data_IF_185036418858
#
_entry.id   IF_185036418858
#
_cell.length_a   1.000
_cell.length_b   1.000
_cell.length_c   1.000
_cell.angle_alpha   90.00
_cell.angle_beta   90.00
_cell.angle_gamma   90.00
#
_symmetry.space_group_name_H-M   'P 1'
#
loop_
_entity.id
_entity.type
_entity.pdbx_description
1 polymer ?
#
# COMPACT_ATOMS: atom_id res chain seq x y z
N UNK A 1 -7.20 16.30 26.75
CA UNK A 1 -6.87 15.93 24.97
C UNK A 1 -8.56 15.40 24.68
N UNK A 2 -9.51 16.38 23.61
CA UNK A 2 -10.65 15.26 23.48
C UNK A 2 -10.22 14.15 22.37
N UNK A 3 -10.36 12.99 23.38
CA UNK A 3 -10.33 11.78 22.47
C UNK A 3 -11.21 11.60 21.09
N UNK A 4 -10.53 11.63 19.95
CA UNK A 4 -11.28 11.89 19.27
C UNK A 4 -11.92 10.34 18.64
N UNK A 5 -13.18 10.06 18.68
CA UNK A 5 -13.87 8.75 17.81
C UNK A 5 -14.26 8.96 16.85
N UNK A 6 -14.04 7.45 16.15
CA UNK A 6 -14.91 7.25 15.23
C UNK A 6 -15.92 6.68 15.08
N UNK A 7 -16.88 6.74 14.13
CA UNK A 7 -17.90 6.23 14.25
C UNK A 7 -17.90 5.13 12.87
N UNK A 8 -17.96 3.54 13.15
CA UNK A 8 -17.87 2.56 12.55
C UNK A 8 -19.18 1.67 11.92
N UNK A 9 -19.29 1.14 11.19
CA UNK A 9 -20.13 -0.13 11.18
C UNK A 9 -19.43 -1.10 11.34
N UNK A 10 -20.33 -2.04 12.41
CA UNK A 10 -19.85 -3.40 12.61
C UNK A 10 -20.07 -4.53 11.55
N UNK A 11 -19.98 -4.86 10.93
CA UNK A 11 -20.17 -6.23 10.22
C UNK A 11 -21.05 -7.69 11.37
N UNK A 12 -20.20 -7.47 12.35
CA UNK A 12 -20.91 -8.61 13.51
C UNK A 12 -22.14 -8.30 14.09
N UNK A 13 -22.10 -6.69 14.49
CA UNK A 13 -23.43 -6.26 15.25
C UNK A 13 -24.27 -5.84 14.80
N UNK A 14 -23.97 -5.94 12.95
CA UNK A 14 -25.02 -5.30 12.04
C UNK A 14 -25.33 -3.73 12.55
N UNK A 15 -24.68 -3.01 13.44
CA UNK A 15 -25.40 -1.53 14.08
C UNK A 15 -23.91 -0.69 13.55
N UNK A 16 -23.77 0.49 13.86
CA UNK A 16 -22.98 1.60 14.27
C UNK A 16 -22.69 1.42 15.55
N UNK A 17 -21.16 1.50 15.27
CA UNK A 17 -20.53 1.84 17.07
C UNK A 17 -19.50 2.37 17.05
N UNK A 18 -18.93 3.22 18.25
CA UNK A 18 -18.05 4.03 18.69
C UNK A 18 -16.84 3.57 19.01
N UNK A 19 -15.43 4.24 18.35
CA UNK A 19 -14.27 3.53 18.93
C UNK A 19 -13.35 4.82 19.16
N UNK A 20 -12.41 4.42 19.87
CA UNK A 20 -11.91 5.85 20.16
C UNK A 20 -10.42 5.76 19.46
N UNK A 21 -10.04 6.90 18.91
CA UNK A 21 -8.90 6.70 17.37
C UNK A 21 -7.20 6.31 17.46
N UNK A 22 -6.99 6.13 18.99
CA UNK A 22 -5.49 6.29 19.30
C UNK A 22 -5.37 4.32 19.34
N UNK A 23 -6.66 3.92 18.77
CA UNK A 23 -6.35 2.39 19.00
C UNK A 23 -6.57 1.56 17.45
N UNK A 24 -6.85 2.14 16.25
CA UNK A 24 -7.46 2.33 15.59
C UNK A 24 -6.23 2.33 14.24
N UNK A 25 -5.98 1.70 13.65
CA UNK A 25 -5.20 1.72 11.87
C UNK A 25 -5.90 1.58 10.96
N UNK A 26 -5.89 2.69 10.20
CA UNK A 26 -6.45 2.73 8.74
C UNK A 26 -6.00 1.38 7.76
N UNK A 27 -7.07 0.72 7.34
CA UNK A 27 -6.79 -0.81 6.94
C UNK A 27 -6.90 -0.60 5.32
N UNK A 28 -6.38 -1.11 4.62
CA UNK A 28 -6.45 -0.76 3.30
C UNK A 28 -6.79 -2.34 2.46
N UNK A 29 -7.66 -2.86 1.79
CA UNK A 29 -7.94 -4.03 1.47
C UNK A 29 -7.41 -4.51 -0.04
N UNK A 30 -6.52 -3.42 -1.05
CA UNK A 30 -6.37 -3.71 -2.17
C UNK A 30 -6.96 -2.75 -3.47
N UNK A 31 -8.37 -2.71 -3.25
CA UNK A 31 -9.13 -1.89 -4.38
C UNK A 31 -8.26 -0.43 -4.27
N UNK A 32 -8.42 0.03 -2.74
CA UNK A 32 -7.89 1.69 -2.31
C UNK A 32 -6.59 2.29 -2.59
N UNK A 33 -5.79 0.85 -2.93
CA UNK A 33 -4.39 1.49 -3.55
C UNK A 33 -3.87 1.44 -4.97
N UNK A 34 -3.69 2.79 -5.31
CA UNK A 34 -3.60 3.06 -6.72
C UNK A 34 -2.21 3.88 -7.07
N UNK A 35 -1.69 3.33 -8.12
CA UNK A 35 -0.66 4.01 -8.95
C UNK A 35 -0.02 5.72 -8.06
N UNK A 36 1.06 5.66 -7.37
CA UNK A 36 1.59 6.76 -7.12
C UNK A 36 0.06 7.90 -6.10
N UNK A 37 -1.05 7.39 -5.64
CA UNK A 37 -1.96 7.96 -5.11
C UNK A 37 -1.82 7.19 -3.62
N UNK A 38 -2.58 8.68 -2.86
CA UNK A 38 -2.43 8.59 -1.10
C UNK A 38 -3.44 7.33 -1.20
N UNK A 39 -3.77 6.15 -0.63
CA UNK A 39 -4.73 5.53 -0.23
C UNK A 39 -5.67 6.42 0.14
N UNK A 40 -7.54 6.14 0.30
CA UNK A 40 -8.17 6.37 0.61
C UNK A 40 -9.00 4.65 1.80
N UNK A 41 -8.15 5.23 3.04
CA UNK A 41 -9.21 3.69 3.60
C UNK A 41 -10.80 3.81 3.83
N UNK A 42 -11.10 2.86 3.65
CA UNK A 42 -12.35 2.72 3.86
C UNK A 42 -12.79 1.55 5.45
N UNK A 43 -11.80 1.26 6.32
CA UNK A 43 -11.45 0.44 7.08
C UNK A 43 -10.87 0.84 7.75
N UNK A 44 -10.93 0.62 9.47
CA UNK A 44 -10.23 0.76 10.32
C UNK A 44 -9.94 -0.87 11.08
N UNK A 45 -8.40 -0.68 11.58
CA UNK A 45 -7.90 -2.01 12.07
C UNK A 45 -7.98 -1.53 13.85
N UNK A 46 -8.54 -2.42 14.74
CA UNK A 46 -8.34 -2.47 15.86
C UNK A 46 -6.98 -3.15 16.15
N UNK A 47 -6.12 -1.91 16.66
CA UNK A 47 -4.56 -2.67 16.49
C UNK A 47 -4.10 -2.18 18.56
N UNK A 48 -4.56 -3.58 19.44
CA UNK A 48 -4.41 -3.59 20.50
C UNK A 48 -2.86 -3.64 21.00
N UNK A 49 -1.78 -3.12 20.61
CA UNK A 49 -0.29 -3.00 20.67
C UNK A 49 -0.01 -1.60 20.40
N UNK A 50 1.56 -1.76 21.04
CA UNK A 50 2.69 -0.09 20.74
C UNK A 50 3.55 -0.86 20.59
N UNK A 51 4.57 0.20 19.92
CA UNK A 51 5.93 0.21 19.84
C UNK A 51 7.00 0.94 20.32
N UNK A 52 7.81 0.10 20.93
CA UNK A 52 8.56 0.47 22.10
C UNK A 52 10.50 -0.03 21.76
N UNK A 53 11.00 1.37 21.07
CA UNK A 53 12.63 0.50 20.62
C UNK A 53 12.19 -0.73 19.93
N UNK A 54 11.71 -0.93 18.41
CA UNK A 54 11.46 -1.97 17.39
C UNK A 54 10.79 -2.97 18.13
N UNK A 55 10.23 -2.74 19.32
CA UNK A 55 9.64 -4.33 19.99
C UNK A 55 8.17 -3.94 19.90
N UNK A 56 7.16 -5.15 19.56
CA UNK A 56 5.77 -4.87 19.43
C UNK A 56 5.17 -4.99 21.18
N UNK A 57 4.93 -4.32 22.08
CA UNK A 57 4.05 -4.43 23.55
C UNK A 57 2.58 -4.65 22.93
N UNK A 58 2.40 -5.81 23.44
CA UNK A 58 0.52 -6.58 23.97
C UNK A 58 0.30 -5.33 24.66
N UNK A 59 -1.09 -4.98 24.11
CA UNK A 59 -1.71 -4.32 25.39
C UNK A 59 -2.87 -5.41 26.58
N UNK A 60 -2.05 -5.75 27.39
CA UNK A 60 -2.25 -5.97 28.89
C UNK A 60 -3.68 -5.22 28.95
N UNK A 61 -4.62 -6.08 30.03
CA UNK A 61 -6.21 -5.64 30.15
C UNK A 61 -6.23 -4.29 30.75
N UNK A 62 -5.15 -3.90 31.43
CA UNK A 62 -4.90 -2.61 32.19
C UNK A 62 -4.95 -1.30 31.02
N UNK A 63 -4.35 -1.78 29.89
CA UNK A 63 -3.66 -1.05 28.76
C UNK A 63 -5.37 -0.68 27.96
N UNK A 64 -6.32 -1.76 28.10
CA UNK A 64 -7.31 -1.95 27.51
C UNK A 64 -8.49 -0.65 28.38
N UNK A 65 -8.57 -0.34 29.71
CA UNK A 65 -9.33 0.57 29.93
C UNK A 65 -8.88 2.07 29.58
N UNK A 66 -8.15 2.37 28.86
CA UNK A 66 -7.98 4.02 28.29
C UNK A 66 -8.79 3.65 27.29
N UNK A 67 -9.60 2.39 26.88
CA UNK A 67 -10.01 2.66 25.48
C UNK A 67 -11.71 1.72 26.12
N UNK A 68 -12.53 2.26 26.87
CA UNK A 68 -13.21 1.47 27.58
C UNK A 68 -14.51 0.74 26.28
N UNK A 69 -14.83 2.11 24.72
CA UNK A 69 -15.80 1.48 24.09
C UNK A 69 -14.94 0.74 22.95
N UNK A 70 -14.09 0.65 22.78
CA UNK A 70 -13.68 -0.61 21.63
C UNK A 70 -13.23 -1.60 22.97
N UNK A 71 -13.01 -1.99 23.99
CA UNK A 71 -13.09 -2.84 24.89
C UNK A 71 -14.58 -3.42 25.15
N UNK A 72 -15.46 -2.79 25.28
CA UNK A 72 -16.74 -2.99 25.29
C UNK A 72 -17.15 -3.46 23.71
N UNK A 73 -16.90 -3.33 22.87
CA UNK A 73 -17.43 -3.57 21.79
C UNK A 73 -16.42 -5.16 21.21
N UNK A 74 -15.19 -5.02 21.99
CA UNK A 74 -14.50 -6.33 22.10
C UNK A 74 -15.25 -7.47 22.81
N UNK A 75 -15.57 -7.23 23.94
CA UNK A 75 -16.46 -7.93 24.67
C UNK A 75 -17.84 -8.54 24.05
N UNK A 76 -18.59 -7.36 23.25
CA UNK A 76 -19.90 -7.96 22.79
C UNK A 76 -19.52 -8.84 21.40
N UNK A 77 -18.48 -8.71 21.05
CA UNK A 77 -18.12 -9.79 20.33
C UNK A 77 -17.32 -10.79 20.70
N UNK A 78 -16.68 -11.02 21.64
CA UNK A 78 -15.76 -11.94 22.25
C UNK A 78 -16.34 -13.75 21.77
N UNK A 79 -17.44 -14.22 21.65
CA UNK A 79 -17.56 -15.10 21.45
C UNK A 79 -17.39 -15.47 20.05
N UNK A 80 -17.38 -14.94 19.20
CA UNK A 80 -16.91 -14.75 17.86
C UNK A 80 -15.59 -14.72 17.50
N UNK A 81 -14.97 -14.02 18.24
CA UNK A 81 -13.46 -13.57 18.38
C UNK A 81 -12.52 -15.31 19.32
N UNK A 82 -13.39 -15.88 20.31
CA UNK A 82 -12.80 -17.16 20.78
C UNK A 82 -12.89 -18.46 19.38
N UNK A 83 -13.58 -18.19 18.97
CA UNK A 83 -13.81 -19.54 17.58
C UNK A 83 -12.75 -18.60 16.42
N UNK A 84 -11.94 -18.37 16.18
CA UNK A 84 -10.52 -18.05 14.95
C UNK A 84 -9.65 -19.09 15.52
N UNK A 85 -8.86 -19.45 14.66
CA UNK A 85 -8.04 -20.37 14.95
C UNK A 85 -6.75 -19.70 15.48
N UNK A 86 -6.17 -20.46 16.70
CA UNK A 86 -4.83 -20.47 17.56
C UNK A 86 -5.09 -18.84 18.48
N UNK A 87 -6.27 -18.44 19.12
CA UNK A 87 -6.78 -17.51 19.47
C UNK A 87 -5.79 -17.84 21.00
N UNK A 88 -4.95 -17.13 21.97
CA UNK A 88 -4.82 -17.26 23.09
C UNK A 88 -6.15 -16.93 24.07
N UNK A 89 -6.38 -17.88 24.91
CA UNK A 89 -7.72 -17.81 25.61
C UNK A 89 -7.88 -16.58 26.54
N UNK A 90 -6.73 -16.45 27.39
CA UNK A 90 -6.44 -15.17 28.42
C UNK A 90 -6.09 -13.83 27.70
N UNK A 91 -5.76 -14.09 26.81
CA UNK A 91 -5.84 -12.35 25.71
C UNK A 91 -6.73 -12.19 24.60
N UNK A 92 -7.69 -13.19 24.49
CA UNK A 92 -8.38 -13.03 23.21
C UNK A 92 -8.98 -11.95 22.36
N UNK A 93 -8.72 -10.65 23.34
CA UNK A 93 -8.36 -9.49 22.01
C UNK A 93 -7.31 -8.88 21.16
N UNK A 94 -6.08 -9.60 21.38
CA UNK A 94 -5.02 -9.69 20.24
C UNK A 94 -4.83 -10.50 19.10
N UNK A 95 -4.38 -10.49 18.43
CA UNK A 95 -4.10 -11.30 17.57
C UNK A 95 -3.65 -12.29 17.64
N UNK A 96 -4.35 -13.79 17.04
CA UNK A 96 -3.84 -15.24 16.89
C UNK A 96 -2.27 -15.32 16.30
N UNK A 97 -2.22 -14.42 15.50
CA UNK A 97 -0.80 -14.32 14.64
C UNK A 97 -0.24 -13.11 14.34
N UNK A 98 0.72 -12.56 15.29
CA UNK A 98 0.97 -10.87 15.38
C UNK A 98 2.49 -11.10 14.86
N UNK A 99 2.21 -11.70 13.16
CA UNK A 99 3.42 -11.54 12.34
C UNK A 99 3.45 -10.24 12.13
N UNK A 100 4.77 -9.49 10.92
CA UNK A 100 4.92 -8.83 10.79
C UNK A 100 3.77 -7.01 10.93
N UNK A 101 4.06 -7.27 12.32
CA UNK A 101 2.86 -5.92 12.99
C UNK A 101 3.92 -4.74 12.81
N UNK A 102 5.28 -4.69 13.35
CA UNK A 102 6.26 -3.58 13.17
C UNK A 102 6.79 -3.29 12.04
N UNK A 103 6.88 -3.90 11.18
CA UNK A 103 7.13 -3.21 9.68
C UNK A 103 6.29 -2.36 9.05
N UNK A 104 4.57 -3.02 9.28
CA UNK A 104 3.55 -2.07 9.10
C UNK A 104 3.70 -0.53 9.22
N UNK A 105 4.00 -0.27 10.52
CA UNK A 105 4.48 1.11 11.00
C UNK A 105 5.42 1.65 10.43
N UNK A 106 6.52 0.70 9.64
CA UNK A 106 7.89 1.42 8.74
C UNK A 106 6.94 2.16 7.69
N UNK A 107 8.27 3.61 6.70
CA UNK A 107 8.12 3.26 5.79
C UNK A 107 8.08 2.29 4.57
N UNK A 108 7.40 2.56 3.67
CA UNK A 108 7.18 1.26 2.45
C UNK A 108 6.45 1.63 1.50
N UNK A 109 6.43 0.68 0.34
CA UNK A 109 5.68 0.73 -0.88
C UNK A 109 5.00 0.29 -0.76
N UNK A 110 3.39 0.21 -0.85
CA UNK A 110 2.00 -0.95 -0.70
C UNK A 110 1.60 -0.52 -2.51
N UNK A 111 1.07 -1.79 -2.43
CA UNK A 111 0.46 -2.20 -3.94
C UNK A 111 -0.18 -2.90 -3.63
N UNK A 112 -1.51 -3.15 -4.73
CA UNK A 112 -2.25 -3.94 -4.93
C UNK A 112 -1.58 -5.64 -5.71
N UNK A 113 -2.14 -6.51 -5.65
CA UNK A 113 -1.65 -7.59 -6.21
C UNK A 113 -2.56 -7.73 -7.42
N UNK A 114 -3.43 -7.63 -8.06
CA UNK A 114 -4.05 -8.17 -9.18
C UNK A 114 -4.36 -6.45 -9.94
N UNK A 115 -3.38 -6.68 -10.28
CA UNK A 115 -3.83 -4.63 -11.50
C UNK A 115 -3.57 -5.38 -12.99
N UNK A 116 -3.65 -4.34 -14.05
CA UNK A 116 -3.44 -4.46 -15.42
C UNK A 116 -1.87 -3.90 -15.37
N UNK A 117 -1.57 -3.01 -14.46
CA UNK A 117 -0.44 -2.43 -14.95
C UNK A 117 -0.08 -2.46 -13.13
N UNK A 118 1.43 -1.62 -12.94
CA UNK A 118 2.39 -1.34 -11.48
C UNK A 118 1.13 -0.15 -10.52
N UNK A 119 0.43 -1.24 -9.84
CA UNK A 119 0.01 0.07 -8.66
C UNK A 119 0.28 0.16 -7.05
N UNK A 120 1.66 0.81 -7.82
CA UNK A 120 2.32 0.86 -6.57
C UNK A 120 2.45 2.69 -6.00
N UNK A 121 2.02 2.82 -4.57
CA UNK A 121 1.84 3.83 -3.65
C UNK A 121 2.91 3.89 -2.35
N UNK A 122 3.74 5.27 -2.00
CA UNK A 122 4.37 5.43 -1.09
C UNK A 122 3.51 5.70 0.12
N UNK A 123 3.65 4.58 1.19
CA UNK A 123 3.88 4.96 2.67
C UNK A 123 4.78 5.69 3.45
N UNK A 124 5.02 7.03 3.57
CA UNK A 124 6.53 7.22 4.24
C UNK A 124 6.47 7.45 5.31
N UNK A 125 5.38 7.14 6.35
CA UNK A 125 4.97 7.17 7.76
C UNK A 125 4.68 6.09 8.23
N UNK A 126 4.27 4.92 7.66
CA UNK A 126 3.56 3.55 8.03
C UNK A 126 2.68 3.36 9.05
N UNK A 127 1.28 4.51 7.61
CA UNK A 127 0.05 4.87 8.14
C UNK A 127 -0.77 3.80 7.89
N UNK A 128 -0.63 3.41 6.66
CA UNK A 128 -1.87 2.75 6.15
C UNK A 128 -1.36 0.91 6.77
N UNK A 129 -2.39 0.04 7.29
CA UNK A 129 -2.28 -1.72 7.30
C UNK A 129 -2.52 -2.02 5.86
N UNK A 130 -2.28 -3.09 5.88
CA UNK A 130 -3.15 -3.55 5.27
C UNK A 130 -3.26 -5.00 4.92
N UNK A 131 -4.24 -5.91 4.34
CA UNK A 131 -4.30 -7.34 4.63
C UNK A 131 -4.23 -7.95 3.18
N UNK A 132 -3.39 -9.07 3.45
CA UNK A 132 -3.24 -9.69 2.00
C UNK A 132 -3.06 -10.88 2.22
N UNK A 133 -3.45 -11.35 0.85
CA UNK A 133 -3.33 -13.58 0.58
C UNK A 133 -3.80 -14.14 -0.51
N UNK A 134 -2.97 -14.53 -1.01
CA UNK A 134 -2.76 -15.29 -2.21
C UNK A 134 -2.99 -14.34 -2.96
N UNK A 135 -3.94 -13.71 -4.03
CA UNK A 135 -3.36 -13.37 -5.31
C UNK A 135 -4.74 -11.77 -4.86
N UNK A 136 -4.90 -12.01 -3.60
CA UNK A 136 -6.31 -10.86 -3.18
C UNK A 136 -5.40 -9.70 -2.24
N UNK A 137 -5.91 -8.69 -2.21
CA UNK A 137 -5.37 -7.91 -0.92
C UNK A 137 -4.18 -6.79 -1.36
N UNK A 138 -3.49 -6.26 -0.42
CA UNK A 138 -2.49 -5.31 -0.73
C UNK A 138 -0.98 -5.71 0.02
N UNK A 139 0.25 -6.01 -0.84
CA UNK A 139 0.97 -6.21 0.07
C UNK A 139 2.30 -5.10 -0.13
N UNK A 140 3.13 -4.94 0.17
CA UNK A 140 4.89 -4.06 0.49
C UNK A 140 5.98 -4.24 0.70
N UNK A 141 6.54 -3.69 0.00
CA UNK A 141 7.50 -4.04 -0.03
C UNK A 141 9.11 -2.33 0.83
N UNK A 142 9.65 -3.09 1.33
CA UNK A 142 10.41 -1.95 2.51
C UNK A 142 11.77 -2.58 2.13
N UNK A 143 12.80 -1.54 2.59
CA UNK A 143 14.27 -1.40 2.35
C UNK A 143 14.47 -1.50 3.63
N UNK A 144 15.94 -1.81 3.94
CA UNK A 144 16.53 -2.49 5.40
C UNK A 144 16.90 -0.89 5.53
N UNK A 145 17.78 -0.02 4.81
CA UNK A 145 17.83 1.51 5.23
C UNK A 145 16.51 1.84 5.80
N UNK A 146 15.07 1.96 4.97
CA UNK A 146 14.09 2.28 5.78
C UNK A 146 14.11 3.95 4.85
N UNK A 147 14.89 4.55 4.13
CA UNK A 147 15.37 5.87 3.34
C UNK A 147 14.35 6.26 2.33
N UNK A 148 13.81 7.20 2.76
CA UNK A 148 12.50 7.57 1.39
C UNK A 148 12.84 7.60 0.35
N UNK A 149 14.30 8.16 0.08
CA UNK A 149 15.24 8.34 -1.24
C UNK A 149 14.96 7.15 -1.78
N UNK A 150 14.91 5.69 -1.42
CA UNK A 150 15.46 5.02 -2.12
C UNK A 150 14.13 4.11 -2.07
N UNK A 151 12.86 4.08 -1.45
CA UNK A 151 11.47 4.09 -2.02
C UNK A 151 11.08 4.60 -2.86
N UNK A 152 11.12 6.08 -3.50
CA UNK A 152 11.05 6.70 -4.26
C UNK A 152 11.89 5.84 -5.16
N UNK A 153 13.08 6.02 -5.75
CA UNK A 153 13.56 5.55 -6.93
C UNK A 153 12.91 4.04 -6.90
N UNK A 154 12.98 3.39 -6.11
CA UNK A 154 11.90 2.22 -6.60
C UNK A 154 10.81 2.46 -7.01
N UNK A 155 10.21 3.12 -6.24
CA UNK A 155 8.72 3.71 -6.72
C UNK A 155 8.76 3.67 -8.40
N UNK A 156 9.36 4.51 -8.54
CA UNK A 156 9.67 4.75 -10.37
C UNK A 156 9.86 3.71 -10.91
N UNK A 157 10.80 2.86 -10.58
CA UNK A 157 11.06 1.53 -11.42
C UNK A 157 9.97 0.95 -11.60
N UNK A 158 9.28 0.58 -10.40
CA UNK A 158 8.26 -0.39 -9.87
C UNK A 158 6.53 0.06 -10.83
N UNK A 159 6.56 0.84 -10.66
CA UNK A 159 5.44 1.79 -11.68
C UNK A 159 5.67 2.03 -13.13
N UNK A 160 6.79 1.68 -13.71
CA UNK A 160 7.01 1.74 -15.13
C UNK A 160 6.54 1.20 -15.96
N UNK A 161 6.30 1.41 -17.44
CA UNK A 161 6.03 0.48 -17.93
C UNK A 161 6.94 -1.01 -18.26
N UNK A 162 8.10 -0.72 -18.58
CA UNK A 162 9.63 -2.13 -18.56
C UNK A 162 8.63 -2.53 -17.45
N UNK A 163 8.51 -2.37 -15.89
CA UNK A 163 7.84 -3.36 -14.84
C UNK A 163 6.80 -3.77 -15.29
N UNK A 164 5.85 -3.22 -15.67
CA UNK A 164 4.63 -3.62 -16.08
C UNK A 164 4.80 -4.71 -17.67
N UNK A 165 5.42 -4.44 -18.01
CA UNK A 165 5.93 -5.40 -19.30
C UNK A 165 6.45 -6.67 -19.29
N UNK A 166 7.67 -6.67 -17.99
CA UNK A 166 8.24 -8.06 -17.72
C UNK A 166 7.18 -9.07 -16.71
N UNK A 167 6.45 -8.40 -15.65
CA UNK A 167 5.44 -8.90 -15.21
C UNK A 167 4.04 -9.52 -16.23
N UNK A 168 4.18 -8.84 -17.23
CA UNK A 168 3.24 -9.51 -18.12
C UNK A 168 4.01 -10.93 -18.63
N UNK A 169 5.09 -10.84 -18.29
CA UNK A 169 5.94 -12.36 -19.24
C UNK A 169 6.00 -13.04 -18.26
N UNK A 170 5.92 -13.36 -17.28
CA UNK A 170 6.43 -13.70 -15.80
C UNK A 170 5.01 -14.46 -15.20
N UNK A 171 4.03 -13.86 -14.66
CA UNK A 171 3.47 -13.52 -13.78
C UNK A 171 2.07 -14.49 -15.08
N UNK A 172 1.07 -14.82 -13.89
CA UNK A 172 -0.33 -15.50 -14.17
C UNK A 172 -1.21 -14.33 -14.84
N UNK A 173 -1.95 -14.54 -15.94
CA UNK A 173 -2.84 -13.67 -16.40
C UNK A 173 -4.19 -14.25 -16.16
N UNK A 174 -5.08 -13.09 -15.52
CA UNK A 174 -6.56 -13.51 -15.42
C UNK A 174 -7.23 -12.63 -16.16
N UNK A 175 -8.29 -12.82 -16.44
CA UNK A 175 -9.41 -12.23 -17.36
C UNK A 175 -9.47 -10.88 -16.99
N UNK A 176 -9.46 -10.20 -18.48
CA UNK A 176 -9.70 -8.34 -18.31
C UNK A 176 -8.79 -8.19 -18.75
N UNK A 177 -7.26 -8.61 -18.80
CA UNK A 177 -5.88 -8.11 -19.05
C UNK A 177 -5.09 -7.91 -17.68
N UNK A 178 -5.74 -8.51 -16.57
CA UNK A 178 -4.61 -8.74 -15.31
C UNK A 178 -3.82 -9.39 -14.66
N UNK A 179 -2.73 -9.25 -14.52
CA UNK A 179 -1.57 -9.77 -14.05
C UNK A 179 -1.56 -9.84 -12.23
N UNK A 180 -1.28 -10.90 -11.97
CA UNK A 180 -0.59 -10.85 -10.21
C UNK A 180 0.39 -10.50 -9.91
N UNK A 181 0.61 -9.46 -9.82
CA UNK A 181 2.08 -8.68 -9.39
C UNK A 181 2.18 -9.49 -7.50
N UNK A 182 2.04 -10.43 -7.19
CA UNK A 182 2.42 -11.39 -6.01
C UNK A 182 4.13 -11.37 -5.92
N UNK A 183 4.57 -12.03 -4.71
CA UNK A 183 6.00 -12.05 -4.73
C UNK A 183 6.79 -13.00 -5.59
N UNK A 184 6.44 -13.43 -5.92
CA UNK A 184 6.62 -14.84 -7.17
C UNK A 184 7.29 -13.80 -8.76
N UNK A 185 6.29 -13.05 -8.88
CA UNK A 185 6.41 -11.99 -9.67
C UNK A 185 7.54 -11.25 -9.71
N UNK A 186 7.94 -11.01 -8.57
CA UNK A 186 9.53 -10.31 -8.99
C UNK A 186 10.77 -11.19 -8.18
N UNK A 187 10.42 -12.26 -8.53
CA UNK A 187 11.54 -13.20 -7.75
C UNK A 187 13.14 -13.04 -8.46
N UNK A 188 12.52 -12.82 -10.26
CA UNK A 188 13.88 -12.36 -11.44
C UNK A 188 13.48 -10.91 -11.82
N UNK A 189 13.27 -10.13 -10.93
CA UNK A 189 13.29 -8.77 -11.26
C UNK A 189 14.25 -8.23 -10.79
N UNK A 190 15.30 -7.75 -11.90
CA UNK A 190 16.48 -7.28 -12.01
C UNK A 190 16.55 -5.93 -11.35
N UNK A 191 16.84 -4.96 -10.26
CA UNK A 191 17.11 -3.78 -10.31
C UNK A 191 18.13 -3.36 -11.48
N UNK A 192 18.59 -1.94 -11.33
CA UNK A 192 19.27 -1.41 -12.39
C UNK A 192 20.64 -1.45 -11.82
N UNK A 193 21.49 -2.06 -12.39
CA UNK A 193 22.77 -1.10 -11.61
C UNK A 193 23.33 -0.30 -11.31
N UNK A 194 22.60 0.97 -11.79
CA UNK A 194 23.19 2.33 -11.43
C UNK A 194 22.51 2.67 -9.65
N UNK A 195 23.16 3.50 -9.37
CA UNK A 195 23.27 4.46 -7.95
C UNK A 195 21.66 4.15 -8.11
N UNK A 196 21.08 3.47 -6.84
CA UNK A 196 20.21 3.47 -6.00
C UNK A 196 19.36 5.55 -5.73
N UNK A 197 20.13 6.29 -6.12
CA UNK A 197 20.16 7.79 -5.90
C UNK A 197 20.07 8.16 -6.39
N UNK A 198 19.43 7.95 -7.80
CA UNK A 198 19.16 8.83 -8.91
C UNK A 198 18.17 10.15 -8.62
N UNK A 199 19.01 11.17 -8.30
CA UNK A 199 17.95 12.20 -8.06
C UNK A 199 16.85 12.64 -8.98
N UNK A 200 17.26 12.48 -10.27
CA UNK A 200 16.25 12.96 -11.74
C UNK A 200 14.85 11.66 -11.21
N UNK A 201 15.36 10.57 -11.37
CA UNK A 201 14.09 9.68 -10.75
C UNK A 201 13.17 10.18 -9.36
N UNK A 202 13.65 10.58 -8.42
CA UNK A 202 13.39 10.30 -7.09
C UNK A 202 12.51 11.77 -7.62
N UNK A 203 13.03 13.07 -7.99
CA UNK A 203 12.15 14.26 -8.10
C UNK A 203 11.07 14.19 -9.05
N UNK A 204 11.24 13.58 -10.36
CA UNK A 204 10.09 12.60 -10.94
C UNK A 204 8.75 12.35 -9.95
N UNK A 205 9.41 11.40 -9.18
CA UNK A 205 8.27 10.72 -8.71
C UNK A 205 7.61 11.95 -7.35
N UNK A 206 8.53 12.47 -6.93
CA UNK A 206 7.94 13.50 -5.98
C UNK A 206 6.73 14.51 -6.90
N UNK A 207 7.45 14.69 -8.04
CA UNK A 207 6.33 15.95 -8.90
C UNK A 207 4.92 14.51 -9.12
N UNK A 208 5.38 13.50 -9.12
CA UNK A 208 4.06 12.17 -9.87
C UNK A 208 3.07 12.09 -8.43
N UNK A 209 3.67 12.03 -7.13
CA UNK A 209 2.81 12.17 -5.80
C UNK A 209 2.43 13.22 -5.84
N UNK A 210 2.83 14.67 -5.81
CA UNK A 210 2.56 15.99 -6.00
C UNK A 210 1.14 16.26 -6.63
N UNK A 211 0.79 15.76 -7.92
CA UNK A 211 0.04 15.29 -9.37
C UNK A 211 -1.26 15.18 -8.72
N UNK A 212 -0.77 13.87 -7.97
CA UNK A 212 -1.61 12.96 -7.82
C UNK A 212 -2.70 13.02 -6.60
N UNK A 213 -1.62 14.38 -5.63
CA UNK A 213 -2.30 14.56 -4.60
C UNK A 213 -3.32 15.89 -4.72
N UNK A 214 -2.99 16.66 -5.85
CA UNK A 214 -3.45 17.79 -6.40
C UNK A 214 -4.80 17.34 -7.32
N UNK A 215 -4.38 16.04 -7.96
CA UNK A 215 -5.76 15.37 -8.66
C UNK A 215 -6.81 14.98 -7.52
N UNK A 216 -6.23 14.52 -6.28
CA UNK A 216 -7.33 13.89 -5.84
C UNK A 216 -8.04 14.71 -4.68
N UNK A 217 -7.96 15.93 -4.92
CA UNK A 217 -8.40 17.31 -4.24
C UNK A 217 -8.99 17.70 -5.25
N UNK A 218 -8.52 18.19 -6.35
CA UNK A 218 -9.34 18.47 -7.57
C UNK A 218 -11.09 18.52 -7.94
N UNK A 219 -11.60 19.70 -7.75
CA UNK A 219 -13.08 19.72 -7.70
C UNK A 219 -14.09 20.36 -8.85
N UNK A 220 -12.50 21.14 -9.47
CA UNK A 220 -13.07 21.44 -10.95
C UNK A 220 -12.58 20.66 -12.11
N UNK A 221 -13.53 20.33 -13.28
CA UNK A 221 -13.06 19.49 -14.26
C UNK A 221 -11.98 19.71 -15.36
N UNK A 222 -11.83 21.18 -15.95
CA UNK A 222 -11.17 21.75 -16.37
C UNK A 222 -9.79 21.89 -15.58
N UNK A 223 -9.62 22.03 -14.71
CA UNK A 223 -8.04 21.77 -13.83
C UNK A 223 -7.85 20.24 -13.78
N UNK A 224 -9.21 19.17 -13.37
CA UNK A 224 -8.58 17.80 -13.78
C UNK A 224 -7.76 17.45 -14.77
N UNK A 225 -8.20 17.83 -16.06
CA UNK A 225 -7.88 17.92 -17.58
C UNK A 225 -6.67 18.30 -17.33
N UNK A 226 -5.88 19.36 -16.81
CA UNK A 226 -4.65 19.87 -17.07
C UNK A 226 -3.95 18.83 -16.25
N UNK A 227 -4.14 18.79 -14.89
CA UNK A 227 -3.67 17.54 -14.03
C UNK A 227 -3.35 16.59 -14.63
N UNK A 228 -4.51 15.63 -15.01
CA UNK A 228 -3.97 14.18 -16.08
C UNK A 228 -3.04 14.46 -17.19
N UNK A 229 -3.34 15.90 -17.65
CA UNK A 229 -2.28 15.96 -18.93
C UNK A 229 -0.88 16.23 -18.27
N UNK A 230 -0.39 16.50 -17.21
CA UNK A 230 1.00 16.52 -16.70
C UNK A 230 1.22 15.29 -15.79
N UNK A 231 0.37 14.88 -15.74
CA UNK A 231 0.78 13.58 -14.99
C UNK A 231 1.52 12.55 -15.88
N UNK A 232 0.60 12.43 -17.12
CA UNK A 232 0.88 11.73 -18.34
C UNK A 232 2.41 11.97 -18.81
N UNK A 233 2.41 12.98 -18.80
CA UNK A 233 4.01 13.71 -19.25
C UNK A 233 5.10 13.32 -18.35
N UNK A 234 4.73 13.31 -17.00
CA UNK A 234 5.87 12.64 -16.10
C UNK A 234 5.85 11.93 -16.00
N UNK A 235 4.93 10.47 -16.40
CA UNK A 235 4.83 9.23 -16.69
C UNK A 235 5.84 8.68 -17.79
N UNK A 236 5.37 9.25 -18.62
CA UNK A 236 6.24 9.27 -20.06
C UNK A 236 7.74 9.70 -19.80
N UNK A 237 8.05 11.08 -18.73
CA UNK A 237 9.18 11.13 -18.31
C UNK A 237 10.06 10.13 -17.92
N UNK A 238 9.27 9.54 -16.76
CA UNK A 238 9.67 8.62 -16.02
C UNK A 238 10.36 7.14 -16.55
N UNK A 239 9.32 6.80 -17.48
CA UNK A 239 9.54 5.29 -18.48
C UNK A 239 10.70 5.97 -19.41
N UNK A 240 10.69 6.80 -20.11
CA UNK A 240 12.47 7.20 -20.64
C UNK A 240 13.25 7.28 -20.15
N UNK A 241 13.56 7.73 -17.97
CA UNK A 241 14.63 7.86 -17.59
C UNK A 241 15.11 6.37 -17.24
N UNK A 242 13.73 5.32 -16.79
CA UNK A 242 13.91 4.40 -16.83
C UNK A 242 14.42 3.37 -17.51
N UNK A 243 14.17 3.32 -19.17
CA UNK A 243 14.42 2.87 -19.78
C UNK A 243 16.36 3.12 -20.35
N UNK A 244 16.41 4.10 -19.76
CA UNK A 244 18.16 5.05 -19.95
C UNK A 244 18.70 4.52 -18.64
N UNK A 245 18.25 3.73 -17.36
CA UNK A 245 18.93 2.74 -16.35
C UNK A 245 19.23 1.52 -16.49
N UNK A 246 17.91 0.59 -17.56
CA UNK A 246 18.29 -0.29 -18.20
C UNK A 246 19.42 -0.18 -19.46
N UNK A 247 19.59 0.70 -19.69
CA UNK A 247 20.35 1.14 -21.25
C UNK A 247 19.75 -0.10 -22.48
N UNK A 248 18.61 0.41 -22.33
CA UNK A 248 17.82 -0.11 -23.28
C UNK A 248 17.81 1.06 -24.58
N UNK A 249 17.96 -0.55 -26.10
CA UNK A 249 17.95 0.08 -27.29
C UNK A 249 16.48 0.54 -27.57
N UNK A 250 16.60 1.37 -28.69
CA UNK A 250 15.56 1.89 -29.09
C UNK A 250 14.22 0.95 -29.24
N UNK A 251 14.93 0.08 -30.36
CA UNK A 251 14.03 -1.73 -30.57
C UNK A 251 13.22 -2.15 -29.53
N UNK A 252 13.97 -2.31 -28.42
CA UNK A 252 13.79 -2.80 -26.93
C UNK A 252 12.47 -2.60 -26.49
N UNK A 253 12.97 -0.83 -26.43
CA UNK A 253 11.63 0.20 -26.04
C UNK A 253 10.57 0.30 -26.76
N UNK A 254 10.31 -0.04 -28.53
CA UNK A 254 9.52 -0.41 -29.17
C UNK A 254 8.68 -1.43 -28.76
N UNK A 255 9.52 -2.45 -28.55
CA UNK A 255 8.96 -4.16 -28.55
C UNK A 255 8.22 -3.52 -26.74
N UNK A 256 8.27 -3.03 -25.88
CA UNK A 256 8.07 -2.77 -24.88
C UNK A 256 7.30 -1.70 -24.73
N UNK A 257 6.73 -1.00 -25.39
CA UNK A 257 5.69 -0.40 -25.84
C UNK A 257 4.63 -0.82 -26.24
N UNK A 258 4.64 -1.08 -27.82
CA UNK A 258 3.82 -2.36 -28.78
C UNK A 258 2.86 -3.37 -27.25
N UNK A 259 3.90 -3.81 -26.85
CA UNK A 259 3.14 -5.06 -25.91
C UNK A 259 2.26 -4.52 -24.96
N UNK A 260 2.45 -3.18 -24.40
CA UNK A 260 1.68 -2.73 -23.43
C UNK A 260 0.77 -1.60 -23.68
N UNK A 261 0.88 -1.24 -24.73
CA UNK A 261 0.51 -0.06 -25.47
C UNK A 261 -0.96 -0.22 -26.13
N UNK A 262 -1.57 -1.25 -25.59
CA UNK A 262 -3.13 -1.67 -25.88
C UNK A 262 -4.02 -1.46 -24.89
N UNK A 263 -4.46 0.12 -24.57
CA UNK A 263 -5.24 0.51 -24.03
C UNK A 263 -5.68 2.32 -24.14
N UNK A 264 -6.33 2.62 -25.51
CA UNK A 264 -6.42 3.84 -26.17
C UNK A 264 -8.30 4.01 -25.71
#
# INVERSE_FOLDING_TARGET
TYDLKSKCESKFLQEEICLENNILKPLLKGAEIKRYAQPKPNNVLIFPYSTDNDKLISFARTDMKRYPLTFEYLNSTKDKLLKRSNVDTKNWWLYPYPKNLLIMEKPKIIYQVLSREGSFTLDEHGEYFYVGGGNAGGYAITTESNDINELKFLLGILNSKLTTFFISKVASCFRGGYYSFGKHSFEHFSLPSSNLNNKELINLVDEMIKLNKELLNCKVPNQEKILKIKIRKTDDKINQLVYKLYDLTEDEIRIIEESIGNDS
#
